data_IF_742656705730
#
_entry.id   IF_742656705730
#
_cell.length_a   1.000
_cell.length_b   1.000
_cell.length_c   1.000
_cell.angle_alpha   90.00
_cell.angle_beta   90.00
_cell.angle_gamma   90.00
#
_symmetry.space_group_name_H-M   'P 1'
#
loop_
_entity.id
_entity.type
_entity.pdbx_description
1 polymer ?
#
# COMPACT_ATOMS: atom_id res chain seq x y z
N UNK A 1 -0.42 7.10 15.13
CA UNK A 1 -1.55 6.20 15.45
C UNK A 1 -2.01 6.51 16.71
N UNK A 2 -2.70 7.27 16.95
CA UNK A 2 -4.32 7.48 17.81
C UNK A 2 -5.23 6.92 16.98
N UNK A 3 -5.82 5.66 18.01
CA UNK A 3 -7.30 5.33 17.47
C UNK A 3 -8.41 6.17 17.60
N UNK A 4 -8.79 6.49 16.55
CA UNK A 4 -10.24 7.18 15.85
C UNK A 4 -9.92 7.72 14.32
N UNK A 5 -8.24 8.22 14.33
CA UNK A 5 -8.45 8.98 12.71
C UNK A 5 -7.25 8.61 12.19
N UNK A 6 -7.01 7.32 12.22
CA UNK A 6 -5.70 7.07 11.82
C UNK A 6 -6.42 5.98 10.73
N UNK A 7 -6.33 6.10 9.37
CA UNK A 7 -6.51 5.34 7.87
C UNK A 7 -5.67 3.82 8.29
N UNK A 8 -6.70 3.03 7.88
CA UNK A 8 -6.27 1.56 8.31
C UNK A 8 -4.59 1.33 7.54
N UNK A 9 -3.63 1.61 8.32
CA UNK A 9 -2.34 0.71 7.66
C UNK A 9 -2.52 -0.58 7.48
N UNK A 10 -2.26 -0.85 6.15
CA UNK A 10 -2.09 -2.78 5.64
C UNK A 10 -1.56 -2.79 4.58
N UNK A 11 -1.17 -4.04 4.79
CA UNK A 11 0.04 -4.75 3.75
C UNK A 11 -0.31 -4.57 2.28
N UNK A 12 -0.19 -3.92 1.63
CA UNK A 12 -0.38 -3.70 0.58
C UNK A 12 1.00 -4.07 -1.50
N UNK A 13 0.00 -4.65 -2.16
CA UNK A 13 1.06 -4.84 -2.68
C UNK A 13 1.40 -3.91 -4.21
N UNK A 14 2.36 -3.80 -4.28
CA UNK A 14 2.81 -3.31 -5.00
C UNK A 14 3.43 -3.26 -6.55
N UNK A 15 3.05 -3.25 -7.26
CA UNK A 15 3.21 -3.63 -8.79
C UNK A 15 3.89 -2.34 -9.54
N UNK A 16 5.25 -2.28 -9.79
CA UNK A 16 5.94 -1.53 -10.76
C UNK A 16 5.82 -1.76 -12.21
N UNK A 17 5.70 -0.60 -13.32
CA UNK A 17 5.44 -0.77 -14.52
C UNK A 17 7.32 -1.39 -14.34
N UNK A 18 8.61 -1.24 -14.10
CA UNK A 18 9.50 -1.89 -13.98
C UNK A 18 10.20 -3.54 -13.62
N UNK A 19 9.02 -4.15 -13.52
CA UNK A 19 8.73 -5.44 -13.27
C UNK A 19 9.53 -6.05 -11.77
N UNK A 20 9.24 -4.91 -11.12
CA UNK A 20 9.44 -5.05 -9.35
C UNK A 20 8.14 -4.93 -8.89
N UNK A 21 7.77 -6.34 -7.57
CA UNK A 21 6.80 -6.28 -6.84
C UNK A 21 6.88 -6.58 -5.85
N UNK A 22 6.99 -5.75 -5.06
CA UNK A 22 6.92 -5.65 -3.50
C UNK A 22 5.93 -5.15 -2.57
N UNK A 23 5.84 -5.62 -1.23
CA UNK A 23 5.29 -5.69 -0.02
C UNK A 23 4.89 -4.00 0.67
N UNK A 24 4.44 -3.02 0.75
CA UNK A 24 4.68 -1.73 1.44
C UNK A 24 3.24 -2.02 2.53
N UNK A 25 3.57 -1.33 3.53
CA UNK A 25 2.48 -0.68 4.18
C UNK A 25 1.89 0.42 4.03
N UNK A 26 0.43 0.93 3.40
CA UNK A 26 -0.01 1.42 2.92
C UNK A 26 -1.04 1.83 3.63
N UNK A 27 -1.74 3.04 3.28
CA UNK A 27 -3.52 3.44 3.08
C UNK A 27 -4.36 3.21 2.62
N UNK A 28 -3.58 3.16 0.99
CA UNK A 28 -4.50 2.55 0.18
C UNK A 28 -4.10 1.78 -0.04
N UNK A 29 -5.14 0.74 -0.10
CA UNK A 29 -5.53 -1.34 -0.52
C UNK A 29 -6.50 -0.76 -1.64
N UNK A 30 -6.07 -2.00 -2.03
CA UNK A 30 -5.75 -3.71 -2.09
C UNK A 30 -4.60 -3.04 -2.90
N UNK A 31 -4.37 -2.83 -4.19
CA UNK A 31 -3.10 -2.73 -5.12
C UNK A 31 -2.68 -1.68 -5.51
N UNK A 32 -1.46 -0.88 -5.62
CA UNK A 32 -0.14 0.20 -5.82
C UNK A 32 0.03 -0.20 -7.09
N UNK A 33 -0.73 0.32 -8.61
CA UNK A 33 0.36 -0.23 -9.45
C UNK A 33 0.66 1.29 -9.75
N UNK A 34 2.59 1.06 -9.75
CA UNK A 34 2.97 2.30 -10.36
C UNK A 34 3.32 1.89 -12.26
N UNK A 35 2.76 2.60 -12.79
CA UNK A 35 2.38 2.88 -14.17
C UNK A 35 4.14 3.07 -14.70
#
# INVERSE_FOLDING_TARGET
>A
MKKGIHPEYKLTRVICACGNTWVTRSTKFPEIRLE
#
